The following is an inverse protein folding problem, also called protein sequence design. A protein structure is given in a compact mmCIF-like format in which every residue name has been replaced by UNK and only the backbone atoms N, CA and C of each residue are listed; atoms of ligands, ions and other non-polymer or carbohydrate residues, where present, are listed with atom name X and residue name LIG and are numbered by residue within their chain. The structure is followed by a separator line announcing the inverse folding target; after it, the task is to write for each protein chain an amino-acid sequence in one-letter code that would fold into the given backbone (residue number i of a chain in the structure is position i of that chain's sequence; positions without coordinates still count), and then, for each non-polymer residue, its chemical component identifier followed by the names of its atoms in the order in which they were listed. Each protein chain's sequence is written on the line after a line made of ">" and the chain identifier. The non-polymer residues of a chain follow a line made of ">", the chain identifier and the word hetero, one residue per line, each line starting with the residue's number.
data_IF_612858399357
#
_entry.id   IF_612858399357
#
_cell.length_a   1.000
_cell.length_b   1.000
_cell.length_c   1.000
_cell.angle_alpha   90.00
_cell.angle_beta   90.00
_cell.angle_gamma   90.00
#
_symmetry.space_group_name_H-M   'P 1'
#
loop_
_entity.id
_entity.type
_entity.pdbx_description
1 polymer ?
#
# COMPACT_ATOMS: atom_id res chain seq x y z
N UNK A 1 -3.57 -19.76 66.16
CA UNK A 1 -4.73 -18.79 66.30
C UNK A 1 -3.56 -17.49 65.68
N UNK A 2 -3.57 -17.00 64.30
CA UNK A 2 -5.11 -17.08 63.32
C UNK A 2 -4.24 -16.79 62.23
N UNK A 3 -4.74 -17.23 61.08
CA UNK A 3 -4.53 -17.28 59.50
C UNK A 3 -4.74 -16.19 59.20
N UNK A 4 -4.04 -15.22 58.34
CA UNK A 4 -4.04 -14.20 57.21
C UNK A 4 -3.71 -14.50 55.89
N UNK A 5 -4.72 -15.39 55.49
CA UNK A 5 -4.40 -15.10 53.60
C UNK A 5 -4.65 -14.20 53.48
N UNK A 6 -3.97 -12.97 52.76
CA UNK A 6 -4.37 -12.33 51.81
C UNK A 6 -3.50 -12.95 50.26
N UNK A 7 -4.35 -13.05 49.06
CA UNK A 7 -3.99 -12.58 48.10
C UNK A 7 -4.26 -11.70 47.06
N UNK A 8 -3.63 -11.67 45.84
CA UNK A 8 -3.61 -10.71 44.91
C UNK A 8 -2.29 -9.62 45.00
N UNK A 9 -1.30 -9.70 43.94
CA UNK A 9 -2.07 -10.10 42.45
C UNK A 9 -0.78 -9.77 41.25
N UNK A 10 -0.69 -10.61 40.93
CA UNK A 10 0.44 -11.25 39.84
C UNK A 10 0.12 -10.17 38.72
N UNK A 11 0.58 -8.55 38.52
CA UNK A 11 1.30 -7.67 37.17
C UNK A 11 1.68 -8.16 36.35
N UNK A 12 1.13 -9.28 35.71
CA UNK A 12 1.95 -9.57 34.25
C UNK A 12 1.83 -7.98 33.38
N UNK A 13 2.86 -7.20 33.56
CA UNK A 13 3.02 -6.25 32.61
C UNK A 13 2.76 -6.58 30.66
N UNK A 14 1.73 -6.35 30.40
CA UNK A 14 1.26 -7.04 29.32
C UNK A 14 2.35 -6.00 28.34
N UNK A 15 3.01 -6.78 27.69
CA UNK A 15 3.81 -5.60 26.82
C UNK A 15 2.44 -4.64 25.58
N UNK A 16 2.38 -3.28 25.66
CA UNK A 16 1.63 -2.82 24.95
C UNK A 16 2.56 -2.76 23.41
N UNK A 17 2.34 -4.33 22.65
CA UNK A 17 2.81 -3.80 21.11
C UNK A 17 2.44 -2.39 20.60
N UNK A 18 3.40 -1.48 20.90
CA UNK A 18 3.50 -0.44 19.70
C UNK A 18 3.38 -1.05 18.48
N UNK A 19 1.85 -0.08 18.03
CA UNK A 19 1.84 -0.34 16.79
C UNK A 19 2.21 0.85 15.82
N UNK A 20 4.01 0.55 15.72
CA UNK A 20 4.27 1.90 14.85
C UNK A 20 3.09 2.41 14.10
N UNK A 21 2.24 3.17 13.37
CA UNK A 21 2.12 3.28 12.15
C UNK A 21 2.95 3.53 10.99
N UNK A 22 2.79 2.76 9.98
CA UNK A 22 3.86 2.77 8.82
C UNK A 22 4.01 3.94 8.54
N UNK A 23 5.21 4.90 8.89
CA UNK A 23 5.44 6.24 8.19
C UNK A 23 4.78 6.21 6.75
N UNK A 24 4.28 7.13 6.49
CA UNK A 24 3.65 7.42 5.00
C UNK A 24 5.33 8.01 4.59
N UNK A 25 6.17 6.77 3.84
CA UNK A 25 7.35 7.77 2.89
C UNK A 25 6.78 8.88 2.23
N UNK A 26 7.15 10.11 2.69
CA UNK A 26 7.42 11.24 1.39
C UNK A 26 7.15 10.75 -0.18
N UNK A 27 5.97 10.26 -0.47
CA UNK A 27 5.62 9.60 -2.12
C UNK A 27 6.42 10.39 -2.78
N UNK A 28 7.41 9.81 -3.71
CA UNK A 28 7.42 10.49 -5.08
C UNK A 28 6.54 10.47 -6.31
N UNK A 29 6.67 11.25 -7.22
CA UNK A 29 5.76 11.14 -8.15
C UNK A 29 5.89 9.85 -8.41
N UNK A 30 5.32 8.90 -8.91
CA UNK A 30 5.31 7.80 -9.65
C UNK A 30 5.73 7.73 -11.17
N UNK A 31 6.99 6.93 -11.52
CA UNK A 31 7.56 6.69 -12.68
C UNK A 31 6.50 5.36 -12.96
N UNK A 32 5.78 6.16 -14.40
CA UNK A 32 5.24 5.01 -14.98
C UNK A 32 6.09 4.66 -16.45
N UNK A 33 6.13 3.24 -16.95
CA UNK A 33 7.35 3.02 -18.07
C UNK A 33 6.89 1.67 -18.59
N UNK A 34 6.85 2.12 -20.28
CA UNK A 34 6.45 0.71 -21.09
C UNK A 34 7.86 -0.21 -20.57
N UNK A 35 7.46 -1.49 -20.41
CA UNK A 35 8.55 -2.52 -20.67
C UNK A 35 8.07 -3.75 -21.37
N UNK A 36 9.25 -4.28 -22.40
CA UNK A 36 8.64 -5.20 -23.21
C UNK A 36 9.28 -6.23 -22.56
N UNK A 37 8.31 -7.38 -22.56
CA UNK A 37 8.74 -9.40 -22.33
C UNK A 37 8.46 -9.24 -23.49
N UNK A 38 9.04 -10.82 -23.88
CA UNK A 38 9.04 -11.50 -24.73
C UNK A 38 7.35 -12.94 -25.20
N UNK A 39 7.33 -13.06 -24.04
CA UNK A 39 5.72 -13.76 -23.62
C UNK A 39 4.79 -12.68 -23.72
N UNK A 40 4.54 -11.70 -23.54
CA UNK A 40 3.52 -10.40 -22.79
C UNK A 40 3.52 -9.27 -24.15
N UNK A 41 4.26 -8.92 -24.87
CA UNK A 41 4.58 -7.65 -25.17
C UNK A 41 4.83 -6.52 -24.60
N UNK A 42 4.59 -5.19 -24.96
CA UNK A 42 4.49 -4.17 -24.16
C UNK A 42 3.57 -4.00 -23.17
N UNK A 43 4.14 -3.73 -21.96
CA UNK A 43 3.15 -3.84 -20.94
C UNK A 43 3.72 -2.57 -20.18
N UNK A 44 2.75 -1.84 -19.38
CA UNK A 44 2.93 -0.94 -18.37
C UNK A 44 3.44 -1.12 -16.79
N UNK A 45 4.62 -0.57 -16.02
CA UNK A 45 5.50 -0.86 -15.12
C UNK A 45 5.53 0.54 -13.95
N UNK A 46 5.45 0.18 -13.23
CA UNK A 46 5.72 1.09 -12.10
C UNK A 46 6.79 0.45 -11.12
N UNK A 47 7.93 1.37 -11.11
CA UNK A 47 9.20 0.38 -9.55
C UNK A 47 9.32 -0.67 -10.04
N UNK A 48 9.63 -2.10 -11.09
CA UNK A 48 9.61 -2.74 -11.56
C UNK A 48 8.56 -3.79 -11.73
N UNK A 49 7.32 -3.15 -10.95
CA UNK A 49 6.27 -4.24 -11.30
C UNK A 49 5.47 -4.06 -12.63
N UNK A 50 5.07 -5.02 -12.64
CA UNK A 50 3.62 -4.17 -13.52
C UNK A 50 2.92 -3.71 -13.19
N UNK A 51 1.86 -2.84 -14.17
CA UNK A 51 0.36 -1.90 -13.65
C UNK A 51 -0.25 -2.65 -14.07
N UNK A 52 -1.60 -3.01 -13.39
CA UNK A 52 -2.67 -3.35 -13.91
C UNK A 52 -4.19 -2.59 -12.96
N UNK A 53 -5.06 -2.37 -14.01
CA UNK A 53 -5.81 -1.87 -13.57
C UNK A 53 -6.77 -2.86 -12.96
N UNK A 54 -7.45 -2.45 -11.51
CA UNK A 54 -8.47 -3.13 -10.93
C UNK A 54 -9.92 -2.66 -11.05
N UNK A 55 -10.55 -3.32 -11.93
CA UNK A 55 -12.14 -2.50 -12.27
C UNK A 55 -12.61 -1.85 -11.16
N UNK A 56 -12.65 -2.78 -9.81
CA UNK A 56 -13.31 -2.90 -8.54
C UNK A 56 -12.72 -1.21 -8.10
N UNK A 57 -11.79 -0.72 -8.47
CA UNK A 57 -10.96 0.46 -8.30
C UNK A 57 -11.89 1.83 -8.35
N UNK A 58 -12.29 3.29 -7.36
CA UNK A 58 -12.73 3.90 -7.65
C UNK A 58 -11.80 4.39 -8.51
N UNK A 59 -11.55 5.13 -9.68
CA UNK A 59 -11.54 5.92 -10.94
C UNK A 59 -11.19 7.08 -9.98
N UNK A 60 -10.36 8.57 -9.84
CA UNK A 60 -10.85 9.32 -9.83
C UNK A 60 -11.13 10.56 -11.15
N UNK A 61 -12.00 11.29 -10.96
CA UNK A 61 -12.37 12.26 -11.79
C UNK A 61 -12.55 13.29 -11.56
N UNK A 62 -12.48 14.82 -12.25
CA UNK A 62 -12.81 15.92 -11.45
C UNK A 62 -11.97 15.92 -10.35
N UNK A 63 -12.98 16.26 -9.24
CA UNK A 63 -12.39 16.30 -7.76
C UNK A 63 -12.99 14.77 -6.95
N UNK A 64 -13.19 13.69 -7.75
CA UNK A 64 -13.20 13.13 -6.92
C UNK A 64 -11.38 12.14 -7.10
N UNK A 65 -11.20 11.65 -6.31
CA UNK A 65 -9.63 10.91 -5.51
C UNK A 65 -10.28 9.42 -5.76
N UNK A 66 -9.42 8.72 -6.79
CA UNK A 66 -9.18 7.87 -6.37
C UNK A 66 -8.84 6.98 -5.62
N UNK A 67 -9.37 5.97 -5.51
CA UNK A 67 -9.37 4.83 -4.47
C UNK A 67 -8.72 3.67 -4.41
N UNK A 68 -8.00 2.38 -4.35
CA UNK A 68 -7.94 1.58 -4.34
C UNK A 68 -8.86 0.71 -3.68
N UNK A 69 -9.45 -0.56 -4.15
CA UNK A 69 -9.54 -1.60 -3.28
C UNK A 69 -8.97 -2.76 -2.64
N UNK A 70 -7.73 -2.02 -3.59
CA UNK A 70 -6.58 -3.97 -2.70
C UNK A 70 -5.87 -3.04 -1.64
N UNK A 71 -6.10 -3.65 -0.35
CA UNK A 71 -5.38 -3.54 0.76
C UNK A 71 -5.49 -4.94 1.43
N UNK A 72 -5.07 -5.32 2.42
CA UNK A 72 -5.15 -6.08 3.59
C UNK A 72 -3.45 -7.09 2.62
N UNK A 73 -4.26 -8.32 2.51
CA UNK A 73 -3.35 -9.11 1.56
C UNK A 73 -3.39 -8.97 0.81
N UNK A 74 -4.12 -8.52 -0.41
CA UNK A 74 -4.21 -7.74 -1.72
C UNK A 74 -3.02 -6.80 -1.25
N UNK A 75 -3.14 -5.75 -1.26
CA UNK A 75 -1.63 -4.72 -1.27
C UNK A 75 -0.25 -5.43 -0.66
N UNK A 76 -0.16 -6.73 0.21
CA UNK A 76 0.97 -7.20 0.38
C UNK A 76 1.26 -8.01 -0.72
N UNK A 77 0.52 -8.58 -1.32
CA UNK A 77 1.15 -9.30 -2.55
C UNK A 77 1.24 -8.42 -4.02
N UNK A 78 0.32 -7.51 -4.16
CA UNK A 78 0.36 -6.43 -5.31
C UNK A 78 0.25 -5.38 -4.75
N UNK A 79 1.14 -4.18 -4.38
CA UNK A 79 0.84 -3.27 -3.80
C UNK A 79 0.38 -2.13 -4.64
N UNK A 80 -0.85 -1.28 -4.64
CA UNK A 80 -1.35 0.15 -5.28
C UNK A 80 0.00 1.03 -6.11
N UNK A 81 -0.43 1.16 -7.25
CA UNK A 81 0.40 2.32 -7.22
C UNK A 81 0.17 4.05 -6.87
N UNK A 82 0.27 4.42 -5.59
CA UNK A 82 0.70 5.53 -5.59
C UNK A 82 1.47 6.69 -5.83
N UNK A 83 1.25 7.86 -5.91
CA UNK A 83 2.10 8.65 -6.57
C UNK A 83 1.60 9.93 -5.39
N UNK A 84 2.26 10.85 -5.65
CA UNK A 84 2.25 11.97 -4.69
C UNK A 84 2.15 13.15 -6.31
N UNK A 85 1.23 14.53 -6.01
CA UNK A 85 0.81 14.88 -7.49
C UNK A 85 0.61 13.94 -8.83
N UNK A 86 1.00 15.00 -9.66
CA UNK A 86 0.79 13.86 -11.25
C UNK A 86 1.73 12.71 -11.35
N UNK A 87 1.37 11.52 -11.94
CA UNK A 87 2.51 10.84 -12.21
C UNK A 87 3.29 10.95 -13.42
N UNK A 88 4.74 10.60 -13.14
CA UNK A 88 5.47 10.87 -14.34
C UNK A 88 5.39 9.95 -15.54
N UNK A 89 5.20 10.09 -16.69
CA UNK A 89 4.95 9.43 -17.96
C UNK A 89 6.64 8.85 -18.20
N UNK A 90 7.03 7.88 -18.47
CA UNK A 90 8.00 7.20 -19.39
C UNK A 90 8.16 7.71 -20.57
N UNK A 91 9.31 7.23 -21.49
CA UNK A 91 9.52 7.33 -22.65
C UNK A 91 7.85 6.25 -23.31
N UNK A 92 7.31 6.86 -24.32
CA UNK A 92 6.44 5.81 -24.98
C UNK A 92 4.78 5.71 -24.02
N UNK A 93 5.01 6.32 -22.63
CA UNK A 93 3.65 6.51 -22.01
C UNK A 93 2.75 7.67 -22.46
N UNK A 94 1.74 7.38 -23.25
CA UNK A 94 0.92 8.75 -23.88
C UNK A 94 -0.68 8.01 -22.38
N UNK A 95 -0.78 9.71 -22.20
CA UNK A 95 -2.18 9.73 -21.47
C UNK A 95 -3.22 9.48 -22.15
N UNK A 96 -4.34 9.41 -21.65
CA UNK A 96 -5.68 9.09 -22.89
C UNK A 96 -6.27 10.55 -22.66
#
# INVERSE_FOLDING_TARGET
>A
MRSHVVALAALAALPWTVFAPAAARAQAPAKIEVRQDSQYGSHLTAGGRAVYLFTADRQGEGAAVAKSNCDGKCAEIWPPVTTSGDPQAGAQVQGA
#
